data_IF_821813593852
#
_entry.id   IF_821813593852
#
_cell.length_a   1.000
_cell.length_b   1.000
_cell.length_c   1.000
_cell.angle_alpha   90.00
_cell.angle_beta   90.00
_cell.angle_gamma   90.00
#
_symmetry.space_group_name_H-M   'P 1'
#
loop_
_entity.id
_entity.type
_entity.pdbx_description
1 polymer ?
#
# COMPACT_ATOMS: atom_id res chain seq x y z
N UNK A 1 55.01 -16.38 -37.10
CA UNK A 1 55.22 -16.90 -38.14
C UNK A 1 56.49 -18.26 -37.58
N UNK A 2 57.07 -17.56 -36.78
CA UNK A 2 57.80 -18.79 -35.87
C UNK A 2 57.63 -18.83 -34.18
N UNK A 3 58.09 -20.40 -33.96
CA UNK A 3 57.91 -20.43 -31.83
C UNK A 3 58.76 -19.17 -31.49
N UNK A 4 58.48 -19.18 -30.51
CA UNK A 4 59.11 -17.42 -29.47
C UNK A 4 58.56 -17.33 -28.46
N UNK A 5 58.47 -16.27 -28.00
CA UNK A 5 58.04 -15.84 -26.24
C UNK A 5 57.57 -14.74 -26.92
N UNK A 6 56.11 -14.26 -26.57
CA UNK A 6 55.77 -12.92 -25.71
C UNK A 6 56.36 -12.37 -24.91
N UNK A 7 56.12 -11.07 -24.87
CA UNK A 7 56.74 -9.95 -23.42
C UNK A 7 56.00 -9.16 -23.55
N UNK A 8 55.72 -8.62 -22.36
CA UNK A 8 53.98 -7.86 -22.15
C UNK A 8 54.77 -7.41 -20.21
N UNK A 9 53.97 -6.11 -20.69
CA UNK A 9 54.04 -5.46 -19.32
C UNK A 9 52.18 -4.73 -19.31
N UNK A 10 51.91 -4.17 -17.80
CA UNK A 10 50.72 -3.42 -18.19
C UNK A 10 51.04 -2.45 -17.18
N UNK A 11 49.83 -1.26 -17.73
CA UNK A 11 49.81 -0.06 -17.53
C UNK A 11 51.35 0.72 -17.27
N UNK A 12 52.95 0.72 -17.78
CA UNK A 12 53.59 0.86 -18.13
C UNK A 12 53.91 1.37 -18.85
N UNK A 13 54.38 2.83 -19.38
CA UNK A 13 54.74 3.16 -20.78
C UNK A 13 55.86 3.44 -20.51
N UNK A 14 56.55 3.21 -19.13
CA UNK A 14 57.76 3.79 -19.59
C UNK A 14 59.03 2.28 -19.14
N UNK A 15 58.32 0.96 -18.90
CA UNK A 15 59.14 0.09 -19.15
C UNK A 15 59.23 -0.31 -20.04
N UNK A 16 60.63 -1.11 -20.14
CA UNK A 16 61.46 -1.55 -21.24
C UNK A 16 60.67 -3.56 -21.29
N UNK A 17 59.61 -3.59 -22.68
CA UNK A 17 59.02 -5.03 -22.55
C UNK A 17 59.57 -5.89 -21.97
N UNK A 18 60.96 -5.85 -23.23
CA UNK A 18 61.72 -6.83 -22.84
C UNK A 18 62.90 -7.24 -21.32
N UNK A 19 62.95 -6.43 -20.68
CA UNK A 19 63.58 -6.40 -19.26
C UNK A 19 62.90 -6.03 -18.40
N UNK A 20 61.57 -5.90 -18.34
CA UNK A 20 60.36 -5.58 -17.29
C UNK A 20 59.25 -6.41 -17.23
N UNK A 21 59.04 -6.98 -18.00
CA UNK A 21 57.67 -7.85 -18.69
C UNK A 21 57.62 -9.10 -18.17
N UNK A 22 56.29 -9.46 -18.18
CA UNK A 22 55.91 -11.14 -17.87
C UNK A 22 56.26 -11.84 -19.41
N UNK A 23 56.33 -13.43 -19.66
CA UNK A 23 56.68 -13.84 -20.63
C UNK A 23 55.53 -14.97 -21.00
N UNK A 24 54.74 -15.17 -21.98
CA UNK A 24 54.27 -16.31 -22.37
C UNK A 24 55.01 -17.11 -23.89
N UNK A 25 54.86 -18.22 -23.81
CA UNK A 25 55.59 -18.87 -24.99
C UNK A 25 54.61 -18.77 -26.39
N UNK A 26 55.53 -18.81 -27.60
CA UNK A 26 54.33 -18.90 -28.74
C UNK A 26 54.98 -20.07 -29.30
N UNK A 27 53.85 -20.57 -30.19
CA UNK A 27 53.64 -21.76 -30.56
C UNK A 27 53.29 -21.06 -32.33
N UNK A 28 54.59 -21.72 -33.16
CA UNK A 28 54.15 -22.06 -34.88
C UNK A 28 52.76 -22.09 -35.05
N UNK A 29 52.21 -21.86 -35.90
CA UNK A 29 50.92 -21.62 -36.40
C UNK A 29 49.51 -22.09 -35.79
N UNK A 30 50.00 -21.72 -34.50
CA UNK A 30 48.52 -21.59 -33.55
C UNK A 30 47.98 -20.25 -33.13
N UNK A 31 46.81 -20.21 -32.79
CA UNK A 31 46.27 -19.22 -31.86
C UNK A 31 46.61 -19.12 -30.75
N UNK A 32 47.57 -17.79 -30.72
CA UNK A 32 48.12 -17.80 -29.07
C UNK A 32 47.46 -17.25 -28.12
N UNK A 33 47.29 -17.17 -27.13
CA UNK A 33 46.11 -16.25 -25.99
C UNK A 33 47.07 -16.44 -24.61
N UNK A 34 46.88 -14.71 -24.51
CA UNK A 34 47.77 -14.28 -23.66
C UNK A 34 46.40 -14.38 -22.57
N UNK A 35 46.36 -14.99 -21.38
CA UNK A 35 45.09 -14.82 -20.46
C UNK A 35 45.84 -13.72 -19.51
N UNK A 36 45.20 -12.97 -19.03
CA UNK A 36 45.33 -11.41 -17.96
C UNK A 36 44.55 -12.17 -16.78
N UNK A 37 45.14 -12.15 -15.53
CA UNK A 37 44.41 -12.34 -14.05
C UNK A 37 44.91 -11.65 -13.41
N UNK A 38 44.00 -10.82 -12.55
CA UNK A 38 44.53 -9.69 -11.52
C UNK A 38 44.26 -8.37 -11.79
N UNK A 39 43.21 -8.17 -13.36
CA UNK A 39 43.02 -6.86 -13.90
C UNK A 39 42.64 -6.26 -11.67
N UNK A 40 42.58 -4.84 -12.39
CA UNK A 40 41.87 -4.03 -11.68
C UNK A 40 40.18 -3.65 -12.17
N UNK A 41 39.24 -3.85 -11.30
CA UNK A 41 37.88 -3.94 -11.83
C UNK A 41 37.47 -2.31 -12.40
N UNK A 42 38.65 -1.52 -11.83
CA UNK A 42 37.97 -0.05 -11.53
C UNK A 42 38.75 0.94 -12.79
N UNK A 43 39.20 -0.16 -13.76
CA UNK A 43 40.06 1.00 -15.19
C UNK A 43 40.41 0.16 -16.29
N UNK A 44 40.36 0.52 -17.02
CA UNK A 44 41.15 0.32 -18.38
C UNK A 44 42.43 -0.46 -18.25
N UNK A 45 42.63 -1.60 -18.75
CA UNK A 45 44.60 -1.95 -18.90
C UNK A 45 45.23 -2.03 -19.99
N UNK A 46 46.67 -1.29 -20.24
CA UNK A 46 46.86 -0.92 -21.30
C UNK A 46 47.86 -1.96 -21.45
N UNK A 47 47.76 -2.99 -22.74
CA UNK A 47 48.97 -3.87 -22.59
C UNK A 47 49.56 -3.81 -23.56
N UNK A 48 51.28 -3.45 -23.05
CA UNK A 48 52.09 -3.19 -24.31
C UNK A 48 52.67 -4.59 -24.29
N UNK A 49 53.24 -5.31 -25.60
CA UNK A 49 53.66 -6.36 -25.78
C UNK A 49 54.72 -6.49 -27.07
N UNK A 50 55.74 -7.01 -27.23
CA UNK A 50 56.65 -7.67 -28.53
C UNK A 50 56.91 -8.71 -28.68
N UNK A 51 56.91 -9.40 -29.98
CA UNK A 51 57.70 -10.93 -29.69
C UNK A 51 58.93 -11.02 -29.68
N UNK A 52 59.63 -11.88 -29.33
CA UNK A 52 60.99 -12.78 -29.40
C UNK A 52 60.98 -13.69 -30.38
N UNK A 53 61.75 -14.22 -31.14
CA UNK A 53 62.12 -15.47 -32.01
C UNK A 53 63.15 -16.37 -31.12
N UNK A 54 63.12 -17.57 -31.49
CA UNK A 54 64.13 -18.38 -30.90
C UNK A 54 65.88 -18.20 -30.72
N UNK A 55 65.98 -16.72 -32.02
CA UNK A 55 67.04 -16.38 -32.18
C UNK A 55 67.58 -15.41 -31.93
N UNK A 56 66.68 -14.50 -31.05
CA UNK A 56 66.95 -13.49 -30.14
C UNK A 56 65.81 -12.19 -30.97
N UNK A 57 65.87 -12.41 -32.13
CA UNK A 57 65.39 -11.20 -32.99
C UNK A 57 63.82 -10.51 -32.42
N UNK A 58 63.84 -9.65 -32.20
CA UNK A 58 62.79 -8.61 -31.53
C UNK A 58 61.86 -8.03 -32.42
N UNK A 59 60.57 -8.31 -32.31
CA UNK A 59 59.88 -7.52 -33.04
C UNK A 59 59.44 -6.00 -32.25
N UNK A 60 58.80 -5.05 -33.01
CA UNK A 60 57.79 -3.88 -32.51
C UNK A 60 56.99 -3.89 -31.58
N UNK A 61 57.69 -2.81 -29.89
CA UNK A 61 56.73 -3.19 -29.31
C UNK A 61 54.87 -2.61 -29.59
N UNK A 62 53.44 -3.34 -29.73
CA UNK A 62 52.78 -2.77 -29.70
C UNK A 62 51.86 -2.77 -28.28
N UNK A 63 50.71 -2.07 -28.43
CA UNK A 63 49.73 -1.70 -27.86
C UNK A 63 48.59 -2.22 -27.41
N UNK A 64 47.81 -2.73 -26.94
CA UNK A 64 46.02 -2.74 -26.87
C UNK A 64 45.57 -2.95 -25.42
N UNK A 65 44.40 -1.69 -25.43
CA UNK A 65 43.46 -1.64 -23.83
C UNK A 65 43.04 -2.99 -24.46
N UNK A 66 42.86 -3.45 -22.63
CA UNK A 66 41.82 -4.36 -22.33
C UNK A 66 40.86 -3.23 -21.44
N UNK A 67 39.52 -3.20 -21.87
CA UNK A 67 38.81 -2.33 -21.78
C UNK A 67 38.33 -2.87 -19.77
N UNK A 68 37.52 -1.64 -19.25
CA UNK A 68 37.15 -1.93 -17.95
C UNK A 68 35.97 -2.96 -18.34
N UNK A 69 36.34 -3.40 -16.85
CA UNK A 69 34.69 -4.54 -16.61
C UNK A 69 34.21 -3.46 -15.51
N UNK A 70 32.92 -3.61 -15.64
CA UNK A 70 32.20 -2.95 -14.65
C UNK A 70 31.23 -4.10 -14.20
N UNK A 71 31.34 -4.87 -12.48
CA UNK A 71 30.27 -5.49 -12.86
C UNK A 71 28.95 -5.30 -12.31
N UNK A 72 27.88 -6.24 -12.46
CA UNK A 72 26.64 -5.47 -12.38
C UNK A 72 26.20 -5.27 -10.86
N UNK A 73 25.61 -4.33 -10.48
CA UNK A 73 25.53 -3.65 -9.01
C UNK A 73 24.37 -4.74 -8.03
N UNK A 74 24.92 -5.01 -7.01
CA UNK A 74 24.48 -6.03 -5.84
C UNK A 74 23.96 -4.97 -4.85
N UNK A 75 23.55 -5.73 -3.90
CA UNK A 75 22.63 -5.18 -2.87
C UNK A 75 21.78 -4.11 -2.92
N UNK A 76 20.71 -4.54 -4.03
CA UNK A 76 19.57 -3.81 -4.03
C UNK A 76 18.19 -3.45 -2.59
N UNK A 77 18.61 -2.32 -2.36
CA UNK A 77 17.28 -2.14 -1.10
C UNK A 77 16.84 -0.73 -1.56
N UNK A 78 15.08 -0.65 -0.64
CA UNK A 78 14.79 0.41 -0.82
C UNK A 78 14.74 1.06 0.85
N UNK A 79 14.88 2.33 0.92
CA UNK A 79 15.36 2.88 2.40
C UNK A 79 14.19 2.70 3.26
N UNK A 80 13.98 2.55 4.21
CA UNK A 80 12.62 1.81 5.26
C UNK A 80 11.83 3.02 5.17
N UNK A 81 10.50 3.04 4.94
CA UNK A 81 9.21 3.81 5.26
C UNK A 81 9.46 4.84 3.64
N UNK A 82 10.72 5.25 2.59
CA UNK A 82 10.53 5.60 1.94
C UNK A 82 10.50 5.02 0.42
N UNK A 83 10.15 5.75 -0.60
CA UNK A 83 10.61 5.00 -2.28
C UNK A 83 12.38 5.78 -2.76
N UNK A 84 12.99 5.70 -1.73
CA UNK A 84 14.31 5.84 -2.15
C UNK A 84 14.90 4.45 -2.53
N UNK A 85 15.66 4.06 -3.54
CA UNK A 85 16.21 3.17 -3.83
C UNK A 85 17.59 3.34 -3.93
N UNK A 86 18.26 2.02 -2.95
CA UNK A 86 19.51 2.15 -2.85
C UNK A 86 20.51 1.30 -3.19
N UNK A 87 21.78 0.79 -3.80
CA UNK A 87 22.67 -0.01 -4.47
C UNK A 87 23.61 0.07 -4.02
N UNK A 88 24.74 -1.11 -4.00
CA UNK A 88 26.36 -1.03 -3.45
C UNK A 88 26.72 -0.03 -5.13
N UNK A 89 27.71 0.70 -4.41
CA UNK A 89 29.28 0.83 -5.19
C UNK A 89 29.72 0.09 -6.07
N UNK A 90 29.53 0.35 -7.27
CA UNK A 90 30.63 -0.29 -8.53
C UNK A 90 32.26 0.15 -8.89
N UNK A 91 32.89 -0.44 -8.56
CA UNK A 91 34.52 0.41 -8.74
C UNK A 91 34.12 0.60 -10.38
N UNK A 92 34.72 1.83 -10.82
CA UNK A 92 34.89 2.08 -12.00
C UNK A 92 33.35 2.95 -12.51
N UNK A 93 32.69 2.52 -12.04
CA UNK A 93 30.98 3.24 -12.82
C UNK A 93 31.38 4.85 -12.40
N UNK A 94 30.83 5.39 -13.44
CA UNK A 94 30.72 6.82 -13.22
C UNK A 94 29.50 7.18 -12.82
N UNK A 95 28.59 6.48 -13.39
CA UNK A 95 26.77 6.82 -13.19
C UNK A 95 26.17 5.66 -12.53
N UNK A 96 25.30 5.27 -12.89
CA UNK A 96 24.36 4.43 -12.54
C UNK A 96 22.91 4.51 -14.04
N UNK A 97 22.17 3.30 -14.67
CA UNK A 97 21.04 3.64 -15.14
C UNK A 97 20.08 2.79 -14.21
N UNK A 98 18.94 3.17 -13.57
CA UNK A 98 17.93 2.95 -12.98
C UNK A 98 16.70 2.58 -13.48
N UNK A 99 16.36 1.03 -13.65
CA UNK A 99 14.95 1.22 -13.66
C UNK A 99 13.62 0.12 -13.24
N UNK A 100 12.49 1.28 -12.72
CA UNK A 100 11.78 1.03 -12.19
C UNK A 100 10.52 -0.44 -12.61
N UNK A 101 9.99 -0.51 -12.17
CA UNK A 101 9.45 -1.98 -12.48
C UNK A 101 7.96 -1.76 -11.61
N UNK A 102 6.42 -1.93 -12.16
CA UNK A 102 5.13 -1.79 -11.00
C UNK A 102 4.83 -3.40 -11.46
N UNK A 103 4.70 -4.21 -10.47
CA UNK A 103 3.65 -5.56 -10.85
C UNK A 103 4.30 -6.45 -11.66
N UNK A 104 5.31 -6.11 -11.86
CA UNK A 104 6.49 -7.11 -12.75
C UNK A 104 6.59 -5.97 -14.36
N UNK A 105 5.81 -4.93 -14.38
CA UNK A 105 6.34 -4.31 -15.63
C UNK A 105 6.86 -3.07 -15.74
N UNK A 106 7.52 -2.93 -16.74
CA UNK A 106 8.37 -1.12 -16.84
C UNK A 106 7.37 -0.19 -16.47
N UNK A 107 7.65 0.69 -15.76
CA UNK A 107 6.32 1.96 -15.41
C UNK A 107 7.26 2.85 -16.69
N UNK A 108 8.23 3.42 -16.46
CA UNK A 108 8.89 4.26 -17.45
C UNK A 108 10.51 4.10 -17.62
N UNK A 109 11.02 4.88 -18.69
CA UNK A 109 11.82 4.88 -19.19
C UNK A 109 13.11 4.70 -18.02
N UNK A 110 13.90 3.91 -18.09
CA UNK A 110 15.25 4.08 -17.24
C UNK A 110 15.75 5.40 -16.69
N UNK A 111 16.15 6.19 -15.60
CA UNK A 111 16.64 7.31 -15.09
C UNK A 111 18.02 6.93 -14.79
N UNK A 112 18.89 8.41 -15.49
CA UNK A 112 20.03 8.42 -14.58
C UNK A 112 20.41 8.41 -13.01
N UNK A 113 21.41 8.27 -12.56
CA UNK A 113 21.79 8.88 -11.26
C UNK A 113 23.58 8.58 -11.06
N UNK A 114 23.88 10.08 -10.47
CA UNK A 114 25.16 9.85 -10.35
C UNK A 114 25.65 9.19 -8.95
N UNK A 115 25.21 9.01 -8.02
CA UNK A 115 25.22 8.79 -6.76
C UNK A 115 24.52 6.90 -6.76
N UNK A 116 24.61 6.40 -5.73
CA UNK A 116 24.29 4.87 -5.59
C UNK A 116 22.68 5.01 -4.67
N UNK A 117 22.11 6.24 -4.89
CA UNK A 117 20.68 6.04 -4.45
C UNK A 117 19.66 6.99 -6.02
N UNK A 118 18.45 6.87 -5.51
CA UNK A 118 17.35 7.32 -6.34
C UNK A 118 16.16 7.53 -5.88
N UNK A 119 15.33 8.37 -5.58
CA UNK A 119 13.99 8.71 -5.13
C UNK A 119 12.91 8.86 -6.23
N UNK A 120 12.06 8.03 -6.32
CA UNK A 120 11.20 7.53 -7.45
C UNK A 120 9.62 8.41 -6.36
N UNK A 121 8.91 9.33 -7.35
CA UNK A 121 7.66 8.97 -6.90
C UNK A 121 6.65 8.60 -7.51
N UNK A 122 6.03 7.72 -6.66
CA UNK A 122 5.16 6.41 -6.44
C UNK A 122 3.82 6.91 -6.70
N UNK A 123 3.23 7.52 -7.36
CA UNK A 123 1.40 7.86 -6.83
C UNK A 123 0.56 6.73 -7.19
N UNK A 124 0.93 5.58 -7.87
CA UNK A 124 -0.31 4.30 -7.54
C UNK A 124 -0.01 3.15 -6.54
N UNK A 125 -0.76 2.77 -6.14
CA UNK A 125 -0.62 1.45 -5.60
C UNK A 125 -0.53 0.08 -6.47
N UNK A 126 0.77 -0.83 -6.15
CA UNK A 126 0.85 -1.65 -6.44
C UNK A 126 2.69 -2.22 -5.93
N UNK A 127 3.31 -3.18 -6.50
CA UNK A 127 4.68 -3.88 -5.67
C UNK A 127 5.42 -3.59 -6.52
N UNK A 128 6.53 -2.76 -6.24
CA UNK A 128 7.53 -2.08 -6.99
C UNK A 128 8.87 -2.81 -6.68
N UNK A 129 9.46 -2.69 -7.44
CA UNK A 129 10.51 -3.58 -7.65
C UNK A 129 12.20 -2.57 -8.67
N UNK A 130 13.10 -2.41 -8.39
CA UNK A 130 13.73 -1.90 -9.34
C UNK A 130 15.40 -2.49 -10.05
N UNK A 131 16.02 -2.31 -11.16
CA UNK A 131 16.86 -2.52 -11.25
C UNK A 131 18.15 -1.49 -11.52
N UNK A 132 19.13 -2.46 -11.38
CA UNK A 132 20.33 -1.32 -11.66
C UNK A 132 21.59 -1.79 -12.50
N UNK A 133 22.16 -0.53 -13.67
CA UNK A 133 23.09 -1.26 -14.40
C UNK A 133 24.58 0.34 -13.96
N UNK A 134 25.67 -0.22 -13.47
CA UNK A 134 26.19 0.77 -13.81
C UNK A 134 26.89 1.29 -15.20
N UNK A 135 27.55 2.62 -15.24
CA UNK A 135 28.17 3.00 -16.61
C UNK A 135 29.27 3.63 -16.60
N UNK A 136 29.86 3.74 -17.26
CA UNK A 136 31.47 4.37 -17.32
C UNK A 136 31.71 4.79 -18.97
N UNK A 137 31.16 6.30 -19.40
CA UNK A 137 30.86 6.12 -20.64
C UNK A 137 30.32 5.57 -21.83
N UNK A 138 30.41 4.70 -22.38
CA UNK A 138 29.97 3.36 -23.63
C UNK A 138 30.05 2.45 -22.83
N UNK A 139 30.89 1.86 -21.63
CA UNK A 139 31.35 0.65 -21.30
C UNK A 139 29.50 0.50 -20.43
N UNK A 140 28.89 -0.45 -19.98
CA UNK A 140 27.83 -0.83 -19.26
C UNK A 140 28.51 -2.06 -18.57
N UNK A 141 27.65 -2.19 -17.43
CA UNK A 141 27.58 -3.96 -16.85
C UNK A 141 26.49 -4.47 -17.14
N UNK A 142 26.26 -5.78 -16.86
CA UNK A 142 25.19 -6.52 -17.03
C UNK A 142 23.94 -5.34 -15.91
N UNK A 143 22.65 -5.93 -16.66
CA UNK A 143 21.52 -5.30 -15.38
C UNK A 143 21.50 -6.26 -13.92
N UNK A 144 21.51 -5.34 -13.05
CA UNK A 144 21.44 -6.41 -11.64
C UNK A 144 19.65 -7.25 -11.93
N UNK A 145 20.04 -8.01 -10.71
CA UNK A 145 18.86 -9.06 -10.23
C UNK A 145 17.54 -7.88 -9.61
N UNK A 146 16.67 -8.32 -9.38
CA UNK A 146 15.48 -6.67 -9.46
C UNK A 146 15.64 -6.97 -7.66
N UNK A 147 15.41 -5.49 -7.00
CA UNK A 147 15.27 -5.42 -5.94
C UNK A 147 14.44 -6.25 -5.05
N UNK A 148 14.17 -6.51 -3.76
CA UNK A 148 13.04 -6.29 -3.19
C UNK A 148 11.67 -5.84 -3.09
N UNK A 149 10.44 -6.03 -3.31
CA UNK A 149 9.51 -5.41 -3.54
C UNK A 149 9.33 -4.49 -2.08
N UNK A 150 9.17 -3.15 -3.19
CA UNK A 150 8.20 -2.19 -1.78
C UNK A 150 6.70 -1.97 -2.56
N UNK A 151 5.91 -2.43 -1.11
CA UNK A 151 4.35 -2.47 -1.85
C UNK A 151 3.52 -1.15 -0.99
N UNK A 152 3.09 -0.26 -2.27
CA UNK A 152 2.77 1.07 -1.92
C UNK A 152 1.21 0.77 -2.13
N UNK A 153 0.36 1.65 -0.74
CA UNK A 153 -1.17 1.41 -0.82
C UNK A 153 -1.35 2.59 -0.91
N UNK A 154 -2.13 2.96 -2.02
CA UNK A 154 -2.95 4.48 -1.99
C UNK A 154 -4.31 4.29 -1.97
N UNK A 155 -4.95 2.87 -2.17
CA UNK A 155 -6.35 2.82 -2.00
C UNK A 155 -6.76 3.26 -0.77
N UNK A 156 -8.09 4.32 -0.74
CA UNK A 156 -8.60 4.53 0.43
C UNK A 156 -9.85 3.17 0.90
N UNK A 157 -10.06 2.75 1.74
CA UNK A 157 -11.14 2.02 2.36
C UNK A 157 -12.61 2.94 1.51
N UNK A 158 -13.36 1.46 1.25
CA UNK A 158 -14.57 1.73 0.52
C UNK A 158 -15.72 1.13 2.04
N UNK A 159 -16.75 2.40 2.72
CA UNK A 159 -17.84 2.02 3.57
C UNK A 159 -19.22 1.61 2.38
N UNK A 160 -20.30 0.68 3.01
CA UNK A 160 -21.08 0.36 2.26
C UNK A 160 -22.32 -0.44 3.22
N UNK A 161 -23.63 -0.72 3.10
CA UNK A 161 -24.07 -1.42 3.77
C UNK A 161 -25.01 -0.90 5.25
N UNK A 162 -24.69 0.91 5.35
CA UNK A 162 -24.47 1.22 6.47
C UNK A 162 -25.76 1.17 6.91
N UNK A 163 -26.29 0.63 8.00
CA UNK A 163 -27.67 0.61 8.77
C UNK A 163 -27.32 0.69 10.51
N UNK A 164 -28.42 1.32 10.90
CA UNK A 164 -28.64 1.53 12.75
C UNK A 164 -29.45 0.73 13.21
N UNK A 165 -29.64 0.56 14.61
CA UNK A 165 -30.73 -0.59 15.90
C UNK A 165 -30.19 0.48 17.01
N UNK A 166 -31.73 0.05 17.36
CA UNK A 166 -32.19 0.66 18.50
C UNK A 166 -32.05 -0.78 19.51
N UNK A 167 -31.79 -0.94 20.46
CA UNK A 167 -32.05 -1.92 21.28
C UNK A 167 -33.41 -1.70 22.27
N UNK A 168 -32.53 -0.09 23.08
CA UNK A 168 -33.56 0.33 23.97
C UNK A 168 -32.99 1.68 23.86
N UNK A 169 -33.71 2.68 25.00
CA UNK A 169 -33.19 4.30 24.85
C UNK A 169 -32.14 4.92 24.85
N UNK A 170 -31.32 4.19 25.76
CA UNK A 170 -29.85 4.51 25.86
C UNK A 170 -29.04 3.57 24.97
N UNK A 171 -29.33 2.43 24.62
CA UNK A 171 -28.39 1.43 23.49
C UNK A 171 -29.08 1.64 21.69
N UNK A 172 -28.00 1.13 21.28
CA UNK A 172 -28.26 1.23 19.94
C UNK A 172 -27.08 0.19 19.13
N UNK A 173 -26.80 -0.04 17.88
CA UNK A 173 -25.66 -0.02 17.13
C UNK A 173 -25.90 0.33 15.92
N UNK A 174 -24.41 0.52 15.09
CA UNK A 174 -24.35 0.40 13.80
C UNK A 174 -23.51 -0.39 12.83
N UNK A 175 -24.20 -0.70 11.92
CA UNK A 175 -23.29 -2.15 11.44
C UNK A 175 -23.20 -1.59 9.41
N UNK A 176 -21.89 -2.01 9.34
CA UNK A 176 -21.17 -1.54 8.05
C UNK A 176 -20.25 -2.51 7.93
N UNK A 177 -20.27 -2.78 6.08
CA UNK A 177 -19.22 -2.86 5.26
C UNK A 177 -18.23 -2.56 5.07
N UNK A 178 -16.89 -2.74 4.89
CA UNK A 178 -15.76 -2.24 4.56
C UNK A 178 -15.05 -3.76 3.34
N UNK A 179 -14.12 -2.48 2.73
CA UNK A 179 -13.44 -3.55 1.98
C UNK A 179 -12.00 -4.52 2.68
N UNK A 180 -11.99 -2.95 3.48
CA UNK A 180 -10.35 -3.13 3.84
C UNK A 180 -10.70 -3.26 5.08
N UNK A 181 -9.03 -4.11 5.44
CA UNK A 181 -9.19 -3.85 7.10
C UNK A 181 -8.61 -2.77 7.27
N UNK A 182 -8.87 -1.86 8.97
CA UNK A 182 -8.09 -0.44 9.34
C UNK A 182 -8.57 -0.36 10.95
N UNK A 183 -9.04 0.73 11.23
CA UNK A 183 -9.43 1.23 12.40
C UNK A 183 -11.09 2.46 12.16
N UNK A 184 -11.97 1.75 12.49
CA UNK A 184 -12.79 3.18 12.22
C UNK A 184 -13.12 3.57 13.57
N UNK A 185 -12.83 5.33 12.93
CA UNK A 185 -12.99 6.31 14.23
C UNK A 185 -14.30 6.90 13.75
N UNK A 186 -15.82 7.15 15.12
CA UNK A 186 -16.79 7.74 15.08
C UNK A 186 -16.78 8.64 16.15
N UNK A 187 -17.97 9.12 15.66
CA UNK A 187 -18.70 10.34 16.74
C UNK A 187 -20.30 9.92 16.40
N UNK A 188 -20.85 9.86 17.81
CA UNK A 188 -22.33 9.83 18.02
C UNK A 188 -22.53 11.64 17.96
N UNK A 189 -23.44 11.87 17.32
CA UNK A 189 -24.22 13.42 17.57
C UNK A 189 -23.90 13.98 17.39
N UNK A 190 -24.41 15.54 16.85
CA UNK A 190 -23.64 16.86 16.80
C UNK A 190 -24.00 16.96 15.12
N UNK A 191 -22.79 18.25 14.78
CA UNK A 191 -22.62 18.45 13.33
C UNK A 191 -21.58 17.49 12.94
N UNK A 192 -21.72 17.16 11.27
CA UNK A 192 -21.06 16.35 10.61
C UNK A 192 -19.52 16.91 10.56
N UNK A 193 -18.75 16.21 11.08
CA UNK A 193 -17.23 17.00 11.25
C UNK A 193 -16.21 16.90 10.02
N UNK A 194 -15.25 17.37 10.45
CA UNK A 194 -13.92 17.01 9.67
C UNK A 194 -13.38 16.00 10.04
N UNK A 195 -12.47 15.37 8.95
CA UNK A 195 -11.91 14.37 9.24
C UNK A 195 -10.71 14.20 10.48
N UNK A 196 -10.44 15.42 10.29
CA UNK A 196 -9.19 15.24 11.59
C UNK A 196 -9.74 15.60 13.32
N UNK A 197 -11.31 16.02 13.06
CA UNK A 197 -12.27 15.94 14.28
C UNK A 197 -12.45 14.22 14.24
N UNK A 198 -12.73 13.72 13.19
CA UNK A 198 -13.23 11.55 13.63
C UNK A 198 -11.46 11.43 13.95
N UNK A 199 -10.58 11.75 13.28
CA UNK A 199 -9.00 11.21 13.97
C UNK A 199 -8.65 11.63 15.28
N UNK A 200 -9.05 12.25 15.77
CA UNK A 200 -8.90 12.61 17.39
C UNK A 200 -10.13 12.14 18.20
N UNK A 201 -10.99 11.67 17.71
CA UNK A 201 -11.84 11.31 18.23
C UNK A 201 -11.24 9.43 19.23
N UNK A 202 -12.11 9.92 20.47
CA UNK A 202 -11.45 8.87 21.40
C UNK A 202 -12.24 7.10 21.06
N UNK A 203 -13.52 7.65 19.93
CA UNK A 203 -14.00 6.30 19.53
C UNK A 203 -13.44 5.61 18.57
N UNK A 204 -12.58 4.68 18.51
CA UNK A 204 -12.09 3.60 17.70
C UNK A 204 -11.86 1.90 17.97
N UNK A 205 -12.42 1.72 16.82
CA UNK A 205 -12.36 0.06 16.92
C UNK A 205 -11.65 0.09 15.39
N UNK A 206 -10.48 -1.48 15.68
CA UNK A 206 -9.94 -2.09 14.87
C UNK A 206 -10.80 -3.09 14.16
N UNK A 207 -11.04 -3.01 12.80
CA UNK A 207 -12.04 -3.59 11.90
C UNK A 207 -10.83 -4.80 11.02
N UNK A 208 -12.14 -5.69 10.60
CA UNK A 208 -11.09 -6.35 9.34
C UNK A 208 -11.69 -5.89 8.74
N UNK A 209 -11.61 -6.44 7.24
CA UNK A 209 -12.28 -6.09 6.00
C UNK A 209 -14.09 -7.21 6.00
N UNK A 210 -14.53 -6.76 5.49
CA UNK A 210 -16.15 -7.05 5.97
C UNK A 210 -17.44 -6.73 7.09
N UNK A 211 -18.15 -7.29 6.97
CA UNK A 211 -19.32 -6.26 7.81
C UNK A 211 -18.66 -6.45 9.33
N UNK A 212 -18.57 -5.27 9.87
CA UNK A 212 -18.41 -4.80 11.18
C UNK A 212 -19.88 -3.76 12.33
N UNK A 213 -19.62 -4.54 12.97
CA UNK A 213 -20.76 -3.65 14.19
C UNK A 213 -20.04 -3.12 15.44
N UNK A 214 -20.59 -2.19 15.19
CA UNK A 214 -20.50 -0.81 16.57
C UNK A 214 -21.46 -0.60 17.43
N UNK A 215 -21.36 -1.29 18.78
CA UNK A 215 -22.33 -1.27 19.83
C UNK A 215 -22.22 0.52 20.09
N UNK A 216 -23.30 0.87 20.30
CA UNK A 216 -23.67 2.10 21.17
C UNK A 216 -23.92 2.64 22.34
N UNK A 217 -23.57 3.01 23.37
CA UNK A 217 -24.21 3.35 24.55
C UNK A 217 -24.62 5.04 24.62
N UNK A 218 -25.08 5.49 25.54
CA UNK A 218 -25.28 6.88 26.40
C UNK A 218 -26.27 7.25 25.22
N UNK A 219 -26.80 6.75 24.50
CA UNK A 219 -28.17 7.69 23.73
C UNK A 219 -28.91 8.05 24.01
N UNK A 220 -29.59 9.46 23.65
CA UNK A 220 -30.83 9.62 24.21
C UNK A 220 -31.97 8.91 23.36
N UNK A 221 -33.12 9.26 23.72
CA UNK A 221 -34.66 8.73 22.89
C UNK A 221 -34.35 8.99 21.55
N UNK A 222 -34.38 10.45 21.51
CA UNK A 222 -34.07 10.78 19.97
C UNK A 222 -33.79 10.45 18.83
N UNK A 223 -34.16 10.38 17.75
CA UNK A 223 -32.48 9.90 16.42
C UNK A 223 -31.41 11.03 16.85
N UNK A 224 -30.06 10.35 16.41
CA UNK A 224 -29.21 10.88 16.44
C UNK A 224 -28.15 10.44 15.15
N UNK A 225 -27.37 11.43 14.18
CA UNK A 225 -26.17 10.72 13.64
C UNK A 225 -25.30 10.14 14.20
N UNK A 226 -24.75 9.69 12.92
CA UNK A 226 -22.97 8.66 13.79
C UNK A 226 -22.44 8.98 12.44
N UNK A 227 -21.62 9.11 12.76
CA UNK A 227 -20.16 9.87 11.99
C UNK A 227 -19.06 8.76 11.73
N UNK A 228 -18.93 8.39 11.13
CA UNK A 228 -17.74 6.90 10.52
C UNK A 228 -16.92 7.27 9.24
N UNK A 229 -15.76 6.88 10.05
CA UNK A 229 -14.80 7.04 8.70
C UNK A 229 -13.69 5.66 9.05
N UNK A 230 -13.26 5.03 8.14
CA UNK A 230 -12.52 3.91 8.33
C UNK A 230 -10.85 4.33 7.87
N UNK A 231 -10.21 4.17 8.62
CA UNK A 231 -8.44 4.34 7.61
C UNK A 231 -7.84 2.68 7.73
N UNK A 232 -6.89 2.56 7.00
CA UNK A 232 -6.22 1.40 6.52
C UNK A 232 -5.12 1.46 7.19
N UNK A 233 -4.12 0.89 7.40
CA UNK A 233 -2.85 0.14 7.54
C UNK A 233 -1.84 1.19 7.47
N UNK A 234 -2.20 1.56 5.67
CA UNK A 234 -0.93 2.82 5.10
C UNK A 234 -1.97 3.52 5.04
N UNK A 235 -2.91 4.15 6.18
CA UNK A 235 -3.00 5.91 5.86
C UNK A 235 -4.10 6.06 5.26
N UNK A 236 -4.51 5.41 4.61
CA UNK A 236 -5.57 5.88 3.56
C UNK A 236 -7.10 6.05 4.46
N UNK A 237 -8.19 7.18 3.96
CA UNK A 237 -9.20 7.78 4.62
C UNK A 237 -10.09 7.11 3.70
N UNK A 238 -11.02 6.75 4.14
CA UNK A 238 -12.66 6.33 3.80
C UNK A 238 -13.27 7.77 3.29
N UNK A 239 -14.42 8.21 2.64
CA UNK A 239 -15.42 9.12 3.06
C UNK A 239 -16.08 9.04 4.36
N UNK A 240 -16.75 10.33 5.03
CA UNK A 240 -17.04 10.28 6.34
C UNK A 240 -18.73 10.03 6.01
N UNK A 241 -19.24 8.63 6.36
CA UNK A 241 -20.45 8.31 6.18
C UNK A 241 -21.00 8.79 7.70
N UNK A 242 -22.69 9.20 7.03
CA UNK A 242 -23.46 9.29 8.03
C UNK A 242 -24.60 8.07 8.24
N UNK A 243 -24.82 7.96 9.85
CA UNK A 243 -25.82 6.20 9.85
C UNK A 243 -26.73 7.05 11.03
N UNK A 244 -27.75 7.09 10.40
CA UNK A 244 -29.03 7.67 11.26
C UNK A 244 -29.20 6.71 12.39
N UNK A 245 -29.08 6.86 13.78
CA UNK A 245 -29.77 5.54 14.26
C UNK A 245 -31.16 6.33 14.79
N UNK A 246 -32.22 5.60 14.71
CA UNK A 246 -33.45 5.83 14.77
C UNK A 246 -33.90 6.20 16.30
N UNK A 247 -34.99 7.34 16.21
CA UNK A 247 -35.66 7.06 17.69
C UNK A 247 -36.45 6.16 18.49
N UNK A 248 -35.99 6.14 19.49
CA UNK A 248 -36.44 4.85 20.15
C UNK A 248 -38.23 5.29 20.54
N UNK A 249 -38.94 3.86 20.54
CA UNK A 249 -40.32 3.83 20.44
C UNK A 249 -40.32 3.13 21.97
N UNK A 250 -40.37 4.09 23.19
CA UNK A 250 -40.59 2.92 23.78
C UNK A 250 -42.42 2.05 23.98
N UNK A 251 -41.91 1.18 25.14
CA UNK A 251 -43.31 0.25 25.03
C UNK A 251 -44.43 1.82 25.91
N UNK A 252 -45.70 1.90 25.40
CA UNK A 252 -46.67 2.69 26.13
C UNK A 252 -47.13 1.72 27.82
N UNK A 253 -46.95 2.43 28.80
CA UNK A 253 -46.97 1.38 29.73
C UNK A 253 -48.11 1.45 30.38
N UNK A 254 -48.97 2.23 30.32
CA UNK A 254 -50.32 2.66 30.31
C UNK A 254 -51.50 2.17 29.66
N UNK A 255 -51.86 1.01 29.43
CA UNK A 255 -53.27 1.00 28.94
C UNK A 255 -54.65 0.60 29.95
N UNK A 256 -55.34 1.23 29.70
CA UNK A 256 -56.71 1.15 30.52
C UNK A 256 -58.11 2.09 29.82
N UNK A 257 -59.09 1.05 30.27
CA UNK A 257 -60.71 1.67 29.64
C UNK A 257 -60.66 3.36 30.12
N UNK A 258 -61.24 3.98 29.49
CA UNK A 258 -62.15 4.96 30.02
C UNK A 258 -63.58 4.24 30.72
N UNK A 259 -63.44 4.78 32.24
CA UNK A 259 -64.70 4.36 32.99
C UNK A 259 -66.07 4.30 31.69
N UNK A 260 -66.75 2.97 32.04
CA UNK A 260 -68.41 3.14 31.27
C UNK A 260 -68.27 3.29 30.40
N UNK A 261 -66.99 3.73 29.34
CA UNK A 261 -66.96 4.21 27.56
C UNK A 261 -66.03 2.44 27.25
N UNK A 262 -66.47 2.74 26.16
CA UNK A 262 -65.69 1.83 24.45
C UNK A 262 -64.39 2.50 24.33
N UNK A 263 -63.70 3.36 25.15
CA UNK A 263 -62.59 4.57 24.93
C UNK A 263 -61.49 3.72 25.53
N UNK A 264 -60.47 3.65 24.54
CA UNK A 264 -59.20 3.02 25.20
C UNK A 264 -58.24 4.42 25.45
N UNK A 265 -57.38 4.95 26.71
CA UNK A 265 -56.21 5.07 27.17
C UNK A 265 -55.49 4.69 27.44
N UNK A 266 -53.93 5.89 26.64
CA UNK A 266 -52.58 5.38 26.71
C UNK A 266 -51.53 6.44 27.02
N UNK A 267 -50.43 6.13 27.57
CA UNK A 267 -49.57 7.46 27.58
C UNK A 267 -48.99 7.74 26.56
N UNK A 268 -48.21 9.04 26.31
CA UNK A 268 -48.01 9.28 25.04
C UNK A 268 -46.16 8.64 25.21
N UNK A 269 -45.90 7.88 23.54
CA UNK A 269 -44.54 7.86 23.87
C UNK A 269 -43.97 8.65 22.90
N UNK A 270 -42.62 9.48 23.12
CA UNK A 270 -41.76 10.09 22.48
C UNK A 270 -41.56 9.55 21.57
N UNK A 271 -41.97 10.79 20.13
CA UNK A 271 -41.02 10.07 19.08
C UNK A 271 -42.31 9.27 18.38
N UNK A 272 -43.22 8.67 19.29
CA UNK A 272 -44.11 8.06 17.95
C UNK A 272 -44.99 8.71 17.09
N UNK A 273 -45.75 8.60 16.01
CA UNK A 273 -46.03 9.23 14.93
C UNK A 273 -47.50 8.79 14.76
N UNK A 274 -47.88 7.89 15.22
CA UNK A 274 -49.14 7.10 15.61
C UNK A 274 -49.12 5.68 16.33
N UNK A 275 -50.08 4.82 16.62
CA UNK A 275 -50.32 4.31 17.57
C UNK A 275 -51.31 3.08 16.56
N UNK A 276 -50.73 1.85 16.91
CA UNK A 276 -51.32 0.38 16.34
C UNK A 276 -51.93 -0.33 17.75
N UNK A 277 -53.33 -0.47 17.75
CA UNK A 277 -54.05 -0.93 18.58
C UNK A 277 -54.77 -1.91 18.52
N UNK A 278 -54.63 -3.48 18.74
CA UNK A 278 -55.38 -4.39 18.31
C UNK A 278 -55.95 -4.80 19.65
N UNK A 279 -57.44 -5.18 19.32
CA UNK A 279 -58.32 -5.63 20.38
C UNK A 279 -58.12 -7.09 20.60
N UNK A 280 -58.53 -7.31 21.99
CA UNK A 280 -58.53 -9.14 22.07
C UNK A 280 -59.82 -9.72 22.94
N UNK A 281 -60.10 -10.56 22.32
CA UNK A 281 -61.87 -11.09 23.24
C UNK A 281 -61.45 -12.19 23.82
N UNK A 282 -61.53 -11.82 24.93
CA UNK A 282 -60.90 -14.28 25.59
C UNK A 282 -59.46 -14.05 25.00
N UNK A 283 -58.78 -13.34 25.19
CA UNK A 283 -57.32 -13.46 24.92
C UNK A 283 -56.62 -13.68 23.64
N UNK A 284 -57.89 -13.81 22.80
CA UNK A 284 -57.37 -13.87 20.93
C UNK A 284 -57.71 -12.09 20.46
N UNK A 285 -57.13 -12.21 19.21
CA UNK A 285 -57.19 -10.69 18.87
C UNK A 285 -58.57 -10.88 18.07
N UNK A 286 -59.30 -9.99 18.40
CA UNK A 286 -60.35 -9.52 17.72
C UNK A 286 -60.58 -8.14 16.69
N UNK A 287 -61.45 -8.67 15.24
CA UNK A 287 -61.17 -7.83 14.64
C UNK A 287 -59.65 -7.11 13.60
N UNK A 288 -59.55 -6.01 13.14
CA UNK A 288 -58.38 -5.83 12.56
C UNK A 288 -57.55 -4.67 13.12
N UNK A 289 -56.54 -4.54 13.29
CA UNK A 289 -55.54 -3.76 13.76
C UNK A 289 -56.25 -2.09 13.19
N UNK A 290 -56.38 -1.23 14.42
CA UNK A 290 -56.33 0.24 14.57
C UNK A 290 -55.82 1.05 14.58
N UNK A 291 -55.22 2.02 13.62
CA UNK A 291 -54.37 2.95 13.49
C UNK A 291 -55.05 4.40 14.03
N UNK A 292 -54.10 4.98 14.72
CA UNK A 292 -54.85 6.42 15.65
C UNK A 292 -53.34 6.91 14.88
N UNK A 293 -53.67 7.64 14.28
CA UNK A 293 -52.64 8.89 14.00
C UNK A 293 -52.47 10.01 14.75
N UNK A 294 -51.14 10.63 15.07
CA UNK A 294 -50.88 11.45 15.76
C UNK A 294 -50.29 11.07 17.29
N UNK A 295 -48.72 11.43 17.35
CA UNK A 295 -48.08 10.57 18.63
C UNK A 295 -48.18 11.14 19.77
N UNK A 296 -49.22 12.50 19.73
CA UNK A 296 -50.12 12.94 21.32
C UNK A 296 -51.06 12.43 21.42
N UNK A 297 -51.98 11.53 20.85
CA UNK A 297 -52.62 11.49 20.76
C UNK A 297 -53.03 9.85 21.69
N UNK A 298 -53.27 10.14 22.71
CA UNK A 298 -53.50 9.24 23.81
C UNK A 298 -54.68 8.66 24.26
N UNK A 299 -56.14 8.69 23.74
CA UNK A 299 -57.27 7.80 23.27
C UNK A 299 -57.83 7.77 22.20
N UNK A 300 -58.37 6.72 22.19
CA UNK A 300 -59.62 6.35 21.22
C UNK A 300 -61.01 6.07 21.64
N UNK A 301 -61.73 6.03 20.57
CA UNK A 301 -63.01 5.49 20.69
C UNK A 301 -63.05 4.88 19.67
N UNK A 302 -63.67 3.45 20.47
CA UNK A 302 -63.33 1.62 19.41
C UNK A 302 -64.74 1.28 19.77
N UNK A 303 -65.86 2.08 19.96
CA UNK A 303 -66.76 1.30 20.03
C UNK A 303 -67.72 0.76 18.73
N UNK A 304 -67.05 1.63 17.43
CA UNK A 304 -67.29 0.72 16.17
C UNK A 304 -66.76 -0.43 15.81
N UNK A 305 -65.73 -0.64 16.44
CA UNK A 305 -64.78 -1.91 16.33
C UNK A 305 -65.50 -3.00 17.10
N UNK A 306 -65.70 -3.29 18.28
CA UNK A 306 -66.59 -3.73 19.36
C UNK A 306 -67.64 -4.69 18.72
N UNK A 307 -68.27 -4.36 17.81
CA UNK A 307 -69.82 -5.00 17.24
C UNK A 307 -69.30 -6.96 16.55
#
# INVERSE_FOLDING_TARGET
NEDGKLYYVLNDDAADVFTSGSTMALTKGEDNTLTLTGLADSAAVVVRYAAEDGLGNRGEVQSVTVPLYLAAPATLTWVNGTSTAMWSEVPGAASYCVQLYKDGAEVAPAVTADTTSYTFTLEESGSYTFKVQALNGDILSAWSEASGALTIDKTAPAISGESASRTDASNGSVTFTSDEAGKAYYIVGGEKPAQDALLASANVKDIASGETKIDLSGLGAEATNVYLMVVDAAGNKSDIKTVKVPVYLAKPTTITWVNNTATAMWNAVSGAEAYNIQLLRDGSDYGNVIVVNGGSTTTSDLASHMN
#
